data_IF_312224567837
#
_entry.id   IF_312224567837
#
_cell.length_a   1.000
_cell.length_b   1.000
_cell.length_c   1.000
_cell.angle_alpha   90.00
_cell.angle_beta   90.00
_cell.angle_gamma   90.00
#
_symmetry.space_group_name_H-M   'P 1'
#
loop_
_entity.id
_entity.type
_entity.pdbx_description
1 polymer ?
#
# COMPACT_ATOMS: atom_id res chain seq x y z
N UNK A 1 2.54 12.98 -10.75
CA UNK A 1 3.73 13.83 -9.22
C UNK A 1 4.26 13.08 -8.13
N UNK A 2 5.30 12.97 -8.12
CA UNK A 2 6.49 11.96 -7.20
C UNK A 2 6.49 12.90 -5.60
N UNK A 3 5.79 11.56 -5.13
CA UNK A 3 6.11 11.77 -3.38
C UNK A 3 6.51 10.81 -2.55
N UNK A 4 6.82 10.70 -1.32
CA UNK A 4 6.97 9.71 -0.48
C UNK A 4 5.61 9.87 0.62
N UNK A 5 5.16 8.40 0.09
CA UNK A 5 3.92 7.87 0.76
C UNK A 5 4.12 6.26 1.53
N UNK A 6 3.18 6.54 2.41
CA UNK A 6 2.88 5.47 3.15
C UNK A 6 1.57 4.48 2.92
N UNK A 7 2.43 3.14 2.12
CA UNK A 7 1.46 2.49 1.57
C UNK A 7 1.36 0.85 1.88
N UNK A 8 0.15 0.07 1.88
CA UNK A 8 -0.55 -1.10 2.40
C UNK A 8 -0.40 -1.60 0.90
N UNK A 9 0.26 -2.64 0.87
CA UNK A 9 0.29 -3.58 -0.29
C UNK A 9 -0.26 -4.59 0.25
N UNK A 10 -1.26 -5.27 -0.80
CA UNK A 10 -1.77 -6.53 -0.47
C UNK A 10 -0.82 -7.67 -1.78
N UNK A 11 -0.58 -8.47 -1.40
CA UNK A 11 0.32 -9.33 -2.22
C UNK A 11 0.00 -10.93 -2.12
N UNK A 12 -0.86 -11.21 -3.63
CA UNK A 12 -0.93 -12.38 -3.27
C UNK A 12 0.00 -13.52 -4.34
N UNK A 13 0.06 -14.52 -3.70
CA UNK A 13 1.26 -15.51 -4.30
C UNK A 13 2.57 -14.90 -4.70
N UNK A 14 3.07 -13.64 -3.88
CA UNK A 14 4.64 -13.51 -3.93
C UNK A 14 4.32 -12.02 -5.13
N UNK A 15 3.14 -11.49 -5.32
CA UNK A 15 2.61 -10.73 -6.29
C UNK A 15 2.10 -9.57 -5.95
N UNK A 16 2.41 -8.49 -5.83
CA UNK A 16 1.93 -7.25 -5.69
C UNK A 16 0.44 -6.82 -6.48
N UNK A 17 -0.78 -7.16 -5.80
CA UNK A 17 -1.76 -7.13 -6.56
C UNK A 17 -2.58 -5.87 -6.09
N UNK A 18 -2.28 -5.15 -5.04
CA UNK A 18 -3.15 -3.54 -5.12
C UNK A 18 -1.91 -3.31 -3.90
N UNK A 19 -2.29 -1.48 -4.29
CA UNK A 19 -1.77 -0.60 -3.40
C UNK A 19 -2.59 0.58 -2.90
N UNK A 20 -2.52 0.36 -1.65
CA UNK A 20 -3.21 1.80 -0.89
C UNK A 20 -2.45 3.17 -0.14
N UNK A 21 -2.92 4.38 -0.42
CA UNK A 21 -2.01 5.12 0.31
C UNK A 21 -2.64 5.45 1.87
N UNK A 22 -2.38 5.39 3.12
CA UNK A 22 -1.95 5.29 4.31
C UNK A 22 -1.67 6.79 4.90
N UNK A 23 -2.80 7.30 5.85
CA UNK A 23 -2.18 8.77 6.61
C UNK A 23 -0.82 8.85 6.50
N UNK A 24 -0.59 7.89 7.81
CA UNK A 24 0.59 7.55 8.01
C UNK A 24 1.25 5.59 8.70
N UNK A 25 2.20 5.73 9.29
CA UNK A 25 2.74 3.77 8.81
C UNK A 25 2.01 3.89 10.56
N UNK A 26 1.58 4.32 11.44
CA UNK A 26 0.53 3.63 12.26
C UNK A 26 -0.92 3.38 11.51
N UNK A 27 -1.53 4.23 10.75
CA UNK A 27 -2.58 3.72 10.20
C UNK A 27 -2.85 2.51 9.67
N UNK A 28 -1.62 2.15 8.63
CA UNK A 28 -1.03 1.64 7.85
C UNK A 28 -0.98 -0.09 8.62
N UNK A 29 0.15 0.10 9.86
CA UNK A 29 -0.18 -1.31 10.77
C UNK A 29 -1.46 -1.40 11.19
N UNK A 30 -2.04 -0.99 11.75
CA UNK A 30 -3.64 -1.00 12.00
C UNK A 30 -4.44 -1.44 10.97
N UNK A 31 -4.01 -0.75 9.42
CA UNK A 31 -5.11 -1.47 8.57
C UNK A 31 -4.38 -3.09 8.30
N UNK A 32 -3.03 -3.60 8.06
CA UNK A 32 -2.61 -4.39 7.84
C UNK A 32 -3.18 -5.61 8.84
N UNK A 33 -2.95 -5.11 10.28
CA UNK A 33 -3.62 -5.98 11.21
C UNK A 33 -4.69 -6.45 11.24
N UNK A 34 -5.83 -5.79 10.62
CA UNK A 34 -7.48 -6.24 10.64
C UNK A 34 -7.39 -7.14 9.68
N UNK A 35 -6.54 -6.40 8.83
CA UNK A 35 -7.10 -7.33 7.54
C UNK A 35 -6.33 -8.84 7.14
N UNK A 36 -5.35 -8.95 8.13
CA UNK A 36 -4.36 -10.16 8.06
C UNK A 36 -5.67 -11.20 8.81
N UNK A 37 -6.32 -10.93 9.65
CA UNK A 37 -7.19 -11.62 10.26
C UNK A 37 -8.35 -12.34 9.46
N UNK A 38 -8.42 -12.14 8.52
CA UNK A 38 -9.18 -13.28 7.55
C UNK A 38 -8.56 -13.53 6.73
N UNK A 39 -7.18 -13.33 6.26
CA UNK A 39 -6.66 -13.73 4.71
C UNK A 39 -5.77 -15.16 4.97
N UNK A 40 -5.88 -16.07 3.47
CA UNK A 40 -5.39 -17.18 3.49
C UNK A 40 -4.03 -17.14 3.84
N UNK A 41 -3.40 -18.53 3.28
CA UNK A 41 -1.82 -18.36 3.69
C UNK A 41 -1.21 -17.65 2.35
N UNK A 42 -1.75 -17.50 1.39
CA UNK A 42 -1.08 -16.63 0.07
C UNK A 42 -1.17 -15.51 -0.15
N UNK A 43 -1.98 -15.31 0.77
CA UNK A 43 -2.34 -13.33 1.17
C UNK A 43 -1.20 -12.90 2.15
N UNK A 44 -0.48 -11.77 1.93
CA UNK A 44 0.09 -11.45 2.70
C UNK A 44 -0.18 -9.87 2.50
N UNK A 45 -0.15 -9.40 3.63
CA UNK A 45 -0.15 -7.56 3.45
C UNK A 45 1.03 -7.35 3.98
N UNK A 46 1.81 -5.69 3.62
CA UNK A 46 2.72 -5.01 4.10
C UNK A 46 2.36 -3.89 4.07
N UNK A 47 3.60 -2.89 4.78
CA UNK A 47 3.21 -2.00 5.16
C UNK A 47 4.41 -1.34 4.57
N UNK A 48 5.18 -0.14 3.72
CA UNK A 48 6.15 0.16 3.32
C UNK A 48 5.90 1.45 3.23
N UNK A 49 6.96 2.46 3.12
CA UNK A 49 7.31 4.19 3.25
C UNK A 49 7.79 3.99 1.75
N UNK A 50 7.60 4.53 0.98
CA UNK A 50 8.49 4.75 -0.13
C UNK A 50 8.20 5.76 -1.02
N UNK A 51 8.79 6.17 -2.12
CA UNK A 51 8.07 7.06 -3.37
C UNK A 51 7.65 6.36 -3.97
N UNK A 52 6.17 7.41 -4.58
CA UNK A 52 5.65 7.23 -5.78
C UNK A 52 4.92 7.98 -6.51
N UNK A 53 4.52 7.76 -7.11
CA UNK A 53 3.89 9.02 -8.66
C UNK A 53 2.85 8.25 -8.19
N UNK A 54 2.32 9.93 -7.63
CA UNK A 54 0.78 10.00 -7.38
C UNK A 54 -0.08 10.74 -8.38
N UNK A 55 -1.05 10.56 -8.50
CA UNK A 55 -2.70 11.40 -9.19
C UNK A 55 -3.65 11.34 -8.53
N UNK A 56 -4.54 12.62 -8.68
CA UNK A 56 -5.55 12.58 -8.45
C UNK A 56 -6.75 12.52 -8.94
N UNK A 57 -7.30 11.49 -8.92
CA UNK A 57 -8.62 11.18 -9.54
C UNK A 57 -9.86 10.94 -8.92
N UNK A 58 -10.85 11.84 -9.50
CA UNK A 58 -12.50 12.00 -9.02
C UNK A 58 -12.16 12.50 -7.21
N UNK A 59 -11.11 13.70 -7.08
CA UNK A 59 -10.91 13.76 -6.06
C UNK A 59 -10.37 13.24 -5.00
N UNK A 60 -9.52 12.11 -5.57
CA UNK A 60 -9.10 11.38 -4.75
C UNK A 60 -7.54 10.62 -5.00
N UNK A 61 -6.65 10.82 -3.94
CA UNK A 61 -5.31 10.81 -4.58
C UNK A 61 -4.59 9.14 -4.30
N UNK A 62 -4.67 8.78 -5.60
CA UNK A 62 -4.09 7.54 -6.07
C UNK A 62 -2.76 6.81 -6.28
N UNK A 63 -1.91 5.89 -5.66
CA UNK A 63 -0.82 5.83 -6.68
C UNK A 63 -0.75 5.50 -7.82
N UNK A 64 0.04 6.00 -8.40
CA UNK A 64 0.08 5.84 -9.80
C UNK A 64 0.73 4.44 -10.64
N UNK A 65 2.34 5.11 -9.95
CA UNK A 65 3.44 3.87 -9.84
C UNK A 65 3.55 4.14 -8.48
N UNK A 66 4.55 2.63 -8.06
CA UNK A 66 5.16 2.98 -6.54
C UNK A 66 7.04 2.65 -7.36
N UNK A 67 7.80 3.61 -6.79
CA UNK A 67 9.05 3.94 -7.26
C UNK A 67 9.38 2.99 -6.02
N UNK A 68 9.78 1.71 -6.28
CA UNK A 68 10.24 1.00 -5.31
C UNK A 68 12.21 0.76 -5.37
N UNK A 69 12.78 1.51 -4.34
CA UNK A 69 14.29 1.39 -4.16
C UNK A 69 14.61 0.66 -2.64
N UNK A 70 14.94 -0.58 -3.37
CA UNK A 70 15.67 -1.56 -2.33
C UNK A 70 17.40 -1.33 -1.89
#
# INVERSE_FOLDING_TARGET
MQEIVIALLLIVNGEIKEHRIQDSMSDCLKGKRVASRGASKNIEYQCIKSMAETEIYMGEKSIKALILEW
#
